data_IF_690867867645
#
_entry.id   IF_690867867645
#
_cell.length_a   1.000
_cell.length_b   1.000
_cell.length_c   1.000
_cell.angle_alpha   90.00
_cell.angle_beta   90.00
_cell.angle_gamma   90.00
#
_symmetry.space_group_name_H-M   'P 1'
#
loop_
_entity.id
_entity.type
_entity.pdbx_description
1 polymer ?
#
# COMPACT_ATOMS: atom_id res chain seq x y z
N UNK A 1 10.50 5.05 1.07
CA UNK A 1 9.56 5.94 2.02
C UNK A 1 8.57 6.57 0.93
N UNK A 2 7.43 6.70 1.43
CA UNK A 2 6.34 7.29 1.31
C UNK A 2 6.26 8.34 0.20
N UNK A 3 5.64 8.78 -0.69
CA UNK A 3 5.68 9.98 -1.25
C UNK A 3 3.77 10.44 -1.24
N UNK A 4 4.29 12.04 -0.99
CA UNK A 4 2.85 12.52 -1.35
C UNK A 4 2.64 13.13 -2.41
N UNK A 5 1.51 12.53 -3.13
CA UNK A 5 1.69 13.13 -4.64
C UNK A 5 0.56 13.33 -4.95
N UNK A 6 -0.95 14.12 -5.47
CA UNK A 6 -1.85 14.34 -6.11
C UNK A 6 -2.88 13.79 -4.70
N UNK A 7 -2.68 14.01 -3.82
CA UNK A 7 -3.75 13.82 -2.38
C UNK A 7 -3.79 12.57 -2.31
N UNK A 8 -2.30 11.58 -2.45
CA UNK A 8 -2.28 10.15 -2.22
C UNK A 8 -0.95 10.06 -1.84
N UNK A 9 -0.77 9.04 -0.29
CA UNK A 9 0.47 8.53 -0.59
C UNK A 9 0.78 7.32 -1.20
N UNK A 10 2.08 7.61 -1.82
CA UNK A 10 2.41 6.24 -2.60
C UNK A 10 3.95 5.45 -2.33
N UNK A 11 4.53 4.82 -2.48
CA UNK A 11 5.69 4.10 -2.26
C UNK A 11 5.84 2.63 -2.91
N UNK A 12 6.84 2.14 -3.65
CA UNK A 12 7.30 1.24 -4.87
C UNK A 12 8.13 0.32 -3.91
N UNK A 13 7.74 -0.88 -3.82
CA UNK A 13 8.49 -1.94 -3.25
C UNK A 13 9.39 -2.73 -4.55
N UNK A 14 10.72 -3.24 -4.32
CA UNK A 14 11.13 -4.41 -5.42
C UNK A 14 11.63 -5.48 -4.49
N UNK A 15 11.53 -6.42 -5.73
CA UNK A 15 11.83 -7.73 -4.61
C UNK A 15 12.56 -8.63 -6.04
N UNK A 16 12.94 -9.82 -5.56
CA UNK A 16 14.02 -10.41 -6.89
C UNK A 16 12.74 -11.16 -8.09
N UNK A 17 11.55 -11.64 -7.73
CA UNK A 17 10.87 -12.02 -8.55
C UNK A 17 9.65 -11.55 -8.23
N UNK A 18 8.28 -12.42 -8.80
CA UNK A 18 7.16 -11.98 -9.26
C UNK A 18 6.62 -12.70 -7.86
N UNK A 19 7.06 -13.70 -7.51
CA UNK A 19 6.72 -14.86 -6.07
C UNK A 19 6.70 -14.34 -5.72
N UNK A 20 7.56 -13.69 -5.10
CA UNK A 20 8.34 -12.85 -3.41
C UNK A 20 7.67 -11.95 -3.86
N UNK A 21 7.01 -10.66 -5.18
CA UNK A 21 6.31 -10.06 -5.03
C UNK A 21 4.87 -10.25 -4.19
N UNK A 22 4.43 -11.35 -4.91
CA UNK A 22 3.27 -11.35 -4.70
C UNK A 22 2.92 -11.74 -3.16
N UNK A 23 3.70 -12.51 -3.05
CA UNK A 23 4.17 -13.15 -1.08
C UNK A 23 3.88 -12.23 -0.73
N UNK A 24 4.52 -10.83 -0.76
CA UNK A 24 4.29 -9.55 -0.11
C UNK A 24 2.81 -9.19 -0.01
N UNK A 25 2.33 -8.63 -1.07
CA UNK A 25 0.94 -8.17 -1.60
C UNK A 25 0.22 -9.53 -0.55
N UNK A 26 0.25 -10.72 -0.64
CA UNK A 26 -0.64 -11.76 0.38
C UNK A 26 -0.17 -11.47 1.74
N UNK A 27 0.43 -11.32 2.30
CA UNK A 27 0.76 -10.63 3.65
C UNK A 27 0.45 -9.10 4.14
N UNK A 28 0.74 -8.73 3.22
CA UNK A 28 -0.25 -7.15 3.55
C UNK A 28 -1.73 -7.12 2.84
N UNK A 29 -2.26 -8.07 2.69
CA UNK A 29 -3.68 -8.36 2.42
C UNK A 29 -4.42 -8.45 3.54
N UNK A 30 -3.90 -9.42 4.87
CA UNK A 30 -4.56 -9.78 5.89
C UNK A 30 -4.84 -8.46 6.99
N UNK A 31 -4.06 -7.57 7.02
CA UNK A 31 -3.37 -6.13 7.62
C UNK A 31 -4.84 -5.33 7.14
N UNK A 32 -4.53 -4.96 5.93
CA UNK A 32 -5.69 -4.32 4.86
C UNK A 32 -6.94 -4.69 5.38
N UNK A 33 -7.27 -6.21 5.01
CA UNK A 33 -8.59 -6.24 5.40
C UNK A 33 -9.08 -6.05 6.92
N UNK A 34 -8.30 -6.14 8.02
CA UNK A 34 -8.76 -5.79 9.21
C UNK A 34 -8.53 -4.77 9.45
N UNK A 35 -7.96 -4.01 8.69
CA UNK A 35 -7.97 -2.02 8.98
C UNK A 35 -9.34 -1.20 8.18
N UNK A 36 -9.68 -2.23 7.40
CA UNK A 36 -10.87 -2.14 6.26
C UNK A 36 -11.03 -0.40 5.51
N UNK A 37 -9.27 -0.25 5.07
CA UNK A 37 -9.25 0.94 4.05
C UNK A 37 -8.10 0.15 3.31
N UNK A 38 -8.75 0.07 1.75
CA UNK A 38 -7.79 -0.59 0.64
C UNK A 38 -7.50 0.23 -0.28
N UNK A 39 -5.98 0.26 -0.52
CA UNK A 39 -4.76 0.87 -1.65
C UNK A 39 -5.30 0.31 -2.66
N UNK A 40 -4.62 1.51 -3.73
CA UNK A 40 -4.91 0.54 -5.08
C UNK A 40 -3.33 -0.07 -4.80
N UNK A 41 -3.11 -1.35 -5.49
CA UNK A 41 -2.13 -2.26 -5.24
C UNK A 41 -1.95 -2.94 -7.34
N UNK A 42 -0.54 -2.05 -7.85
CA UNK A 42 0.03 -2.80 -9.02
C UNK A 42 1.20 -3.54 -9.02
N UNK A 43 0.89 -4.50 -9.15
CA UNK A 43 2.11 -6.16 -8.92
C UNK A 43 3.00 -6.04 -10.72
N UNK A 44 3.74 -6.50 -10.95
CA UNK A 44 4.75 -6.36 -11.95
C UNK A 44 5.55 -6.93 -11.44
N UNK A 45 5.80 -8.17 -12.66
CA UNK A 45 7.22 -8.83 -11.94
C UNK A 45 7.94 -8.97 -10.75
N UNK A 46 8.52 -8.29 -10.08
CA UNK A 46 9.40 -7.70 -9.39
C UNK A 46 9.09 -6.81 -8.49
N UNK A 47 8.15 -6.22 -8.84
CA UNK A 47 7.26 -4.60 -8.22
C UNK A 47 6.29 -4.61 -7.71
N UNK A 48 6.09 -3.75 -6.49
CA UNK A 48 5.18 -3.19 -5.73
C UNK A 48 4.44 -2.24 -5.64
N UNK A 49 3.97 -1.26 -6.45
CA UNK A 49 3.24 -0.09 -6.38
C UNK A 49 1.82 -0.25 -5.42
N UNK A 50 2.27 0.95 -4.50
CA UNK A 50 0.99 0.80 -4.03
C UNK A 50 0.57 2.59 -3.15
N UNK A 51 -0.94 2.80 -4.25
CA UNK A 51 -1.08 4.11 -3.21
C UNK A 51 -2.76 4.24 -2.52
N UNK A 52 -2.51 5.12 -1.17
CA UNK A 52 -3.74 5.01 -1.03
C UNK A 52 -4.07 6.43 -0.34
N UNK A 53 -5.11 6.74 -0.06
CA UNK A 53 -6.03 7.61 -0.66
C UNK A 53 -7.32 7.43 0.44
N UNK A 54 -8.20 8.76 0.85
CA UNK A 54 -9.36 8.35 1.49
C UNK A 54 -10.57 8.82 0.77
N UNK A 55 -11.38 7.94 0.11
CA UNK A 55 -12.13 8.42 -0.68
C UNK A 55 -13.38 9.28 -0.21
N UNK A 56 -13.68 8.59 0.76
CA UNK A 56 -14.85 9.18 1.87
C UNK A 56 -14.79 10.54 2.04
N UNK A 57 -13.39 10.57 2.40
CA UNK A 57 -12.94 12.49 2.80
C UNK A 57 -12.83 13.36 1.65
N UNK A 58 -12.85 13.07 0.46
CA UNK A 58 -12.76 13.71 -0.90
C UNK A 58 -11.43 13.58 -1.49
N UNK A 59 -11.17 12.15 -1.11
CA UNK A 59 -10.02 12.34 -1.96
C UNK A 59 -8.61 12.86 -1.57
N UNK A 60 -8.65 12.52 -0.27
CA UNK A 60 -7.39 13.13 0.45
C UNK A 60 -6.91 12.51 1.59
N UNK A 61 -5.62 13.10 1.87
CA UNK A 61 -4.81 11.71 3.02
C UNK A 61 -5.53 11.82 4.37
N UNK A 62 -6.04 11.27 4.92
CA UNK A 62 -6.31 10.99 6.47
C UNK A 62 -5.31 9.98 7.33
N UNK A 63 -5.99 9.92 8.81
CA UNK A 63 -5.01 8.95 9.41
C UNK A 63 -5.21 7.76 9.56
N UNK A 64 -6.51 7.25 8.37
CA UNK A 64 -6.40 6.10 7.98
C UNK A 64 -5.53 5.52 7.17
N UNK A 65 -5.00 6.61 6.14
CA UNK A 65 -3.80 6.33 5.10
C UNK A 65 -2.61 5.95 5.91
N UNK A 66 -2.52 7.07 6.86
CA UNK A 66 -0.95 6.77 7.92
C UNK A 66 -1.01 5.57 8.23
N UNK A 67 -2.25 4.72 9.03
CA UNK A 67 -2.28 3.54 9.97
C UNK A 67 -1.81 2.72 8.53
N UNK A 68 -2.43 2.83 7.95
CA UNK A 68 -2.51 1.76 6.29
C UNK A 68 -0.60 1.96 6.02
N UNK A 69 0.00 2.95 5.67
CA UNK A 69 1.92 2.63 5.44
C UNK A 69 2.47 2.29 6.54
N UNK A 70 1.48 2.67 7.58
CA UNK A 70 2.67 1.41 9.16
C UNK A 70 2.64 0.34 9.07
N UNK A 71 1.64 -0.07 8.76
CA UNK A 71 1.31 -1.50 8.92
C UNK A 71 2.08 -2.10 7.31
N UNK A 72 1.67 -1.84 6.51
CA UNK A 72 2.25 -1.87 5.37
C UNK A 72 4.07 -2.05 5.41
N UNK A 73 4.80 -1.28 6.70
CA UNK A 73 6.16 -1.02 6.30
C UNK A 73 6.57 -1.85 7.69
N UNK A 74 5.81 -2.59 8.29
CA UNK A 74 6.11 -3.37 9.46
C UNK A 74 6.54 -4.64 8.44
N UNK A 75 6.00 -4.90 7.70
CA UNK A 75 5.84 -6.74 6.77
C UNK A 75 7.09 -6.42 6.03
N UNK A 76 6.97 -5.26 5.39
CA UNK A 76 9.29 -4.70 4.08
C UNK A 76 9.85 -4.09 5.00
#
# INVERSE_FOLDING_TARGET
MWIEENNQLKKTFTFKNYLEALDFVNKISVGIEELGHHPVITLTWGRVEISTTTHDAGNTITDKDYKLTELIDKIK
#
